data_IF_090252526019
#
_entry.id   IF_090252526019
#
_cell.length_a   1.000
_cell.length_b   1.000
_cell.length_c   1.000
_cell.angle_alpha   90.00
_cell.angle_beta   90.00
_cell.angle_gamma   90.00
#
_symmetry.space_group_name_H-M   'P 1'
#
loop_
_entity.id
_entity.type
_entity.pdbx_description
1 polymer ?
#
# COMPACT_ATOMS: atom_id res chain seq x y z
N UNK A 1 -56.12 -30.73 7.47
CA UNK A 1 -55.26 -29.39 8.47
C UNK A 1 -53.86 -29.47 7.63
N UNK A 2 -54.10 -28.45 6.54
CA UNK A 2 -52.72 -28.73 5.72
C UNK A 2 -51.46 -27.44 6.01
N UNK A 3 -50.51 -28.17 6.92
CA UNK A 3 -49.24 -27.77 7.19
C UNK A 3 -48.58 -27.69 6.13
N UNK A 4 -48.48 -26.25 6.49
CA UNK A 4 -46.90 -25.05 5.52
C UNK A 4 -46.11 -25.55 6.09
N UNK A 5 -45.15 -26.16 5.71
CA UNK A 5 -43.47 -25.86 5.64
C UNK A 5 -42.98 -24.65 4.90
N UNK A 6 -42.90 -23.76 5.80
CA UNK A 6 -42.14 -22.13 5.21
C UNK A 6 -41.15 -22.81 5.28
N UNK A 7 -40.24 -23.27 4.35
CA UNK A 7 -38.86 -23.18 3.92
C UNK A 7 -38.16 -22.16 4.03
N UNK A 8 -37.53 -21.10 5.13
CA UNK A 8 -36.56 -20.06 4.93
C UNK A 8 -35.49 -20.28 3.96
N UNK A 9 -35.50 -20.28 3.03
CA UNK A 9 -34.22 -19.95 2.23
C UNK A 9 -33.41 -18.81 2.98
N UNK A 10 -32.54 -19.17 3.72
CA UNK A 10 -31.51 -17.89 4.24
C UNK A 10 -30.20 -17.95 2.89
N UNK A 11 -30.86 -16.70 2.35
CA UNK A 11 -30.07 -16.30 1.18
C UNK A 11 -28.49 -15.82 1.82
N UNK A 12 -27.10 -16.85 2.25
CA UNK A 12 -26.21 -17.03 2.01
C UNK A 12 -25.20 -15.37 1.20
N UNK A 13 -25.45 -14.81 1.86
CA UNK A 13 -24.91 -13.59 0.98
C UNK A 13 -23.47 -14.01 1.36
N UNK A 14 -23.05 -13.60 0.15
CA UNK A 14 -21.72 -14.25 -0.15
C UNK A 14 -20.82 -12.82 0.74
N UNK A 15 -20.27 -12.91 2.09
CA UNK A 15 -19.71 -12.08 2.95
C UNK A 15 -18.30 -11.77 2.18
N UNK A 16 -18.25 -10.42 1.15
CA UNK A 16 -16.67 -9.84 0.62
C UNK A 16 -16.14 -9.01 2.08
N UNK A 17 -15.54 -10.22 2.81
CA UNK A 17 -14.75 -9.59 4.20
C UNK A 17 -13.34 -9.76 3.29
N UNK A 18 -12.68 -8.14 3.59
CA UNK A 18 -11.50 -8.50 3.25
C UNK A 18 -10.47 -8.97 4.48
N UNK A 19 -9.90 -9.91 4.24
CA UNK A 19 -8.92 -10.45 5.26
C UNK A 19 -7.76 -10.13 4.67
N UNK A 20 -6.46 -9.90 4.92
CA UNK A 20 -5.33 -9.64 4.43
C UNK A 20 -4.32 -9.71 5.92
N UNK A 21 -3.37 -10.63 5.29
CA UNK A 21 -2.48 -10.83 6.85
C UNK A 21 -1.16 -10.96 6.15
N UNK A 22 -0.03 -9.68 7.34
CA UNK A 22 1.08 -10.23 6.98
C UNK A 22 1.69 -10.34 8.36
N UNK A 23 2.89 -12.13 8.23
CA UNK A 23 3.30 -12.92 9.02
C UNK A 23 5.03 -12.71 9.00
N UNK A 24 5.23 -12.77 10.08
CA UNK A 24 6.81 -12.64 9.84
C UNK A 24 7.39 -11.22 10.00
N UNK A 25 7.49 -10.33 10.91
CA UNK A 25 7.37 -9.00 11.29
C UNK A 25 7.43 -8.08 9.49
N UNK A 26 6.25 -8.46 8.30
CA UNK A 26 6.11 -8.23 7.77
C UNK A 26 5.04 -6.98 7.67
N UNK A 27 4.98 -6.04 6.67
CA UNK A 27 4.15 -5.32 6.64
C UNK A 27 3.70 -4.72 5.34
N UNK A 28 2.56 -3.90 5.03
CA UNK A 28 1.37 -3.76 4.19
C UNK A 28 2.08 -2.83 3.59
N UNK A 29 2.75 -3.55 2.27
CA UNK A 29 3.51 -1.95 0.90
C UNK A 29 2.67 -2.15 -0.23
N UNK A 30 2.52 -1.29 -1.03
CA UNK A 30 2.04 -1.10 -2.12
C UNK A 30 3.22 -1.59 -2.86
N UNK A 31 2.72 -1.99 -4.12
CA UNK A 31 3.76 -2.38 -5.05
C UNK A 31 3.23 -1.33 -6.58
N UNK A 32 1.99 -1.29 -6.94
CA UNK A 32 1.55 -0.44 -7.56
C UNK A 32 -0.03 0.12 -7.60
N UNK A 33 -0.22 0.98 -8.64
CA UNK A 33 -1.51 1.79 -8.95
C UNK A 33 -1.97 1.40 -9.86
N UNK A 34 -2.88 1.24 -10.40
CA UNK A 34 -3.71 1.11 -11.30
C UNK A 34 -4.91 1.99 -11.21
N UNK A 35 -6.00 2.07 -12.03
CA UNK A 35 -6.58 3.75 -12.42
C UNK A 35 -8.10 3.52 -11.46
N UNK A 36 -8.35 2.70 -10.86
CA UNK A 36 -9.31 2.26 -9.58
C UNK A 36 -8.60 1.18 -8.91
N UNK A 37 -7.57 0.59 -8.72
CA UNK A 37 -7.06 -0.44 -7.90
C UNK A 37 -5.78 -0.16 -7.51
N UNK A 38 -5.49 -0.74 -6.25
CA UNK A 38 -4.05 -0.60 -5.86
C UNK A 38 -3.49 -2.17 -5.40
N UNK A 39 -1.97 -2.53 -5.67
CA UNK A 39 -1.70 -3.84 -5.87
C UNK A 39 -0.97 -3.69 -4.59
N UNK A 40 -1.17 -4.61 -3.38
CA UNK A 40 -0.35 -4.65 -2.02
C UNK A 40 0.23 -5.98 -1.70
N UNK A 41 1.44 -6.18 -1.04
CA UNK A 41 1.87 -7.56 -0.72
C UNK A 41 2.76 -7.24 0.57
N UNK A 42 2.88 -7.96 0.70
CA UNK A 42 3.71 -8.39 2.78
C UNK A 42 5.10 -8.47 1.81
N UNK A 43 5.94 -7.19 2.73
CA UNK A 43 7.33 -7.21 2.66
C UNK A 43 8.18 -7.15 4.00
N UNK A 44 8.89 -7.52 4.29
CA UNK A 44 9.75 -6.76 5.52
C UNK A 44 10.39 -5.54 5.02
N UNK A 45 9.97 -4.63 5.87
CA UNK A 45 10.11 -3.44 5.92
C UNK A 45 11.71 -3.16 5.86
N UNK A 46 12.20 -2.13 5.68
CA UNK A 46 13.44 -1.45 5.27
C UNK A 46 13.11 0.07 5.57
N UNK A 47 13.14 0.43 7.29
CA UNK A 47 13.01 1.29 7.61
C UNK A 47 14.65 2.32 7.28
N UNK A 48 14.70 3.35 6.60
CA UNK A 48 16.10 4.19 6.70
C UNK A 48 17.14 3.10 6.72
N UNK A 49 17.28 1.88 6.01
CA UNK A 49 18.36 1.48 5.71
C UNK A 49 18.31 0.19 6.87
N UNK A 50 17.73 0.69 7.84
CA UNK A 50 17.51 -0.71 8.79
C UNK A 50 16.67 -2.16 8.50
N UNK A 51 16.89 -3.06 8.70
CA UNK A 51 16.65 -4.17 8.32
C UNK A 51 16.33 -4.64 9.58
N UNK A 52 15.98 -6.09 8.98
CA UNK A 52 15.47 -7.11 9.88
C UNK A 52 14.59 -7.18 11.20
N UNK A 53 14.13 -6.01 11.15
CA UNK A 53 12.96 -5.01 12.60
C UNK A 53 12.00 -6.09 12.78
N UNK A 54 12.16 -5.98 13.81
CA UNK A 54 10.81 -6.75 14.71
C UNK A 54 9.55 -5.98 14.83
N UNK A 55 8.47 -6.87 14.63
CA UNK A 55 7.00 -6.39 15.10
C UNK A 55 6.84 -6.49 16.70
N UNK A 56 5.85 -5.14 17.24
CA UNK A 56 5.75 -5.32 18.15
C UNK A 56 4.20 -5.36 17.80
N UNK A 57 3.16 -6.32 17.93
CA UNK A 57 1.94 -6.21 17.76
C UNK A 57 0.85 -5.68 18.55
N UNK A 58 0.00 -5.33 17.86
CA UNK A 58 -1.16 -3.88 18.53
C UNK A 58 -2.80 -4.89 17.47
N UNK A 59 -3.26 -4.93 18.17
CA UNK A 59 -4.70 -5.94 17.38
C UNK A 59 -6.08 -4.82 17.43
N UNK A 60 -6.97 -4.91 16.30
CA UNK A 60 -7.68 -4.75 16.48
C UNK A 60 -7.85 -2.67 16.34
N UNK A 61 -7.32 -2.37 15.80
CA UNK A 61 -6.76 -0.57 16.07
C UNK A 61 -7.86 -0.32 14.82
N UNK A 62 -8.46 0.53 15.02
CA UNK A 62 -8.99 1.53 13.99
C UNK A 62 -7.97 1.85 13.04
N UNK A 63 -7.18 2.32 12.99
CA UNK A 63 -6.28 2.91 12.09
C UNK A 63 -4.20 2.54 13.36
N UNK A 64 -3.62 2.69 12.25
CA UNK A 64 -2.60 2.46 13.04
C UNK A 64 -1.89 4.11 13.15
N UNK A 65 -1.71 4.55 14.16
CA UNK A 65 -0.99 5.84 14.85
C UNK A 65 0.32 5.58 14.91
N UNK A 66 1.21 6.78 14.85
CA UNK A 66 2.44 6.74 15.16
C UNK A 66 3.50 7.02 13.53
N UNK A 67 4.68 7.02 14.25
CA UNK A 67 5.87 6.92 12.91
C UNK A 67 6.16 5.65 12.62
N UNK A 68 6.76 4.87 13.73
CA UNK A 68 6.74 3.69 13.21
C UNK A 68 6.18 2.81 13.50
N UNK A 69 4.69 2.71 13.32
CA UNK A 69 3.49 2.08 12.83
C UNK A 69 2.95 1.60 11.89
N UNK A 70 2.88 0.74 11.38
CA UNK A 70 2.30 -0.16 9.89
C UNK A 70 1.57 -0.67 10.04
N UNK A 71 0.92 -0.89 8.80
CA UNK A 71 -0.12 -1.63 8.77
C UNK A 71 0.64 -3.29 8.63
N UNK A 72 -0.30 -4.56 9.54
CA UNK A 72 -0.07 -5.83 9.16
C UNK A 72 -0.88 -6.20 9.03
N UNK A 73 -2.12 -6.60 9.25
CA UNK A 73 -2.97 -7.10 8.85
C UNK A 73 -4.19 -6.22 9.09
N UNK A 74 -4.92 -6.36 8.04
CA UNK A 74 -6.26 -5.28 7.14
C UNK A 74 -8.03 -6.56 7.62
N UNK A 75 -9.24 -6.47 7.70
CA UNK A 75 -9.91 -7.23 8.40
C UNK A 75 -10.91 -6.21 8.72
N UNK A 76 -12.13 -6.49 7.78
CA UNK A 76 -14.04 -6.22 7.13
C UNK A 76 -14.11 -7.26 7.71
N UNK A 77 -14.98 -7.43 8.13
CA UNK A 77 -15.91 -8.48 8.99
C UNK A 77 -17.73 -8.64 8.03
N UNK A 78 -17.89 -7.33 7.69
CA UNK A 78 -18.79 -7.14 6.72
C UNK A 78 -18.40 -6.05 5.26
N UNK A 79 -19.20 -6.48 4.30
CA UNK A 79 -18.81 -5.73 2.83
C UNK A 79 -19.18 -4.27 3.71
N UNK A 80 -19.92 -3.57 4.24
CA UNK A 80 -19.99 -1.97 4.14
C UNK A 80 -19.38 -2.08 6.03
N UNK A 81 -18.93 -2.83 6.61
CA UNK A 81 -18.57 -2.78 7.99
C UNK A 81 -17.10 -1.60 8.21
N UNK A 82 -16.55 -1.14 9.35
CA UNK A 82 -15.76 -0.69 9.43
C UNK A 82 -14.45 -1.69 9.48
N UNK A 83 -13.00 -0.98 9.03
CA UNK A 83 -11.80 -1.97 8.78
C UNK A 83 -11.20 -1.99 10.24
N UNK A 84 -10.89 -2.76 10.60
CA UNK A 84 -10.37 -3.34 11.69
C UNK A 84 -8.70 -3.36 11.15
N UNK A 85 -7.51 -3.04 11.75
CA UNK A 85 -5.94 -3.10 11.29
C UNK A 85 -5.21 -4.18 12.77
N UNK A 86 -4.84 -5.00 12.35
CA UNK A 86 -3.48 -4.89 13.56
C UNK A 86 -2.38 -4.59 12.90
N UNK A 87 -1.39 -3.66 13.63
CA UNK A 87 -0.19 -2.73 13.82
C UNK A 87 0.96 -3.03 14.58
N UNK A 88 2.32 -3.31 13.38
CA UNK A 88 3.24 -3.35 13.89
C UNK A 88 3.77 -2.51 14.70
N UNK A 89 4.37 -2.25 15.55
CA UNK A 89 5.15 -0.98 16.21
C UNK A 89 6.22 -1.38 16.07
N UNK A 90 7.53 -0.89 15.29
CA UNK A 90 8.78 -0.92 15.71
C UNK A 90 9.77 -0.30 16.63
N UNK A 91 9.92 -1.39 17.91
CA UNK A 91 10.55 -0.53 19.56
C UNK A 91 12.52 -1.55 18.95
N UNK A 92 13.11 -0.46 19.11
CA UNK A 92 13.48 0.67 19.59
C UNK A 92 13.26 1.97 18.32
N UNK A 93 13.08 3.40 18.44
CA UNK A 93 13.04 4.09 17.43
C UNK A 93 14.36 4.03 16.46
N UNK A 94 13.88 4.34 15.18
CA UNK A 94 15.04 4.43 13.88
C UNK A 94 15.78 5.49 14.17
N UNK A 95 16.67 5.77 14.82
CA UNK A 95 17.73 7.60 14.68
C UNK A 95 17.47 8.54 13.52
N UNK A 96 17.43 7.68 12.28
CA UNK A 96 17.26 8.25 10.90
C UNK A 96 15.42 8.48 10.71
N UNK A 97 14.48 7.88 11.29
CA UNK A 97 13.63 8.27 10.70
C UNK A 97 12.56 9.47 11.74
N UNK A 98 12.41 10.33 10.33
CA UNK A 98 11.84 11.78 10.93
C UNK A 98 10.30 11.47 10.92
N UNK A 99 9.84 10.21 10.38
CA UNK A 99 8.07 10.14 10.23
C UNK A 99 7.82 9.87 8.99
N UNK A 100 6.64 10.03 8.13
CA UNK A 100 6.00 9.28 7.38
C UNK A 100 5.32 10.64 6.58
N UNK A 101 5.52 10.89 5.50
CA UNK A 101 4.95 11.88 4.56
C UNK A 101 3.63 10.88 3.84
N UNK A 102 1.90 11.34 3.94
CA UNK A 102 1.07 10.49 3.73
C UNK A 102 0.45 11.23 2.80
N UNK A 103 -0.56 10.37 1.78
CA UNK A 103 -1.18 10.88 1.25
C UNK A 103 -2.67 9.69 1.03
N UNK A 104 -3.53 10.18 0.48
CA UNK A 104 -4.86 9.01 0.32
C UNK A 104 -5.47 8.68 -0.54
N UNK A 105 -5.41 7.78 -1.10
CA UNK A 105 -5.78 7.29 -2.22
C UNK A 105 -7.87 6.34 -1.95
N UNK A 106 -8.47 6.91 -2.86
CA UNK A 106 -9.80 6.49 -3.08
C UNK A 106 -10.01 5.47 -3.73
N UNK A 107 -10.10 4.31 -3.63
CA UNK A 107 -10.41 3.42 -4.19
C UNK A 107 -12.34 3.00 -4.53
N UNK A 108 -12.27 3.05 -5.27
CA UNK A 108 -14.39 3.08 -5.31
C UNK A 108 -14.37 1.27 -5.37
N UNK A 109 -15.48 1.14 -4.84
CA UNK A 109 -16.52 -0.77 -4.46
C UNK A 109 -16.61 -0.37 -6.26
N UNK A 110 -16.37 -1.84 -6.20
CA UNK A 110 -16.79 -2.51 -7.53
C UNK A 110 -17.80 -2.45 -7.99
N UNK A 111 -18.65 -1.55 -8.35
CA UNK A 111 -19.55 -1.36 -9.21
C UNK A 111 -19.37 -1.31 -10.47
N UNK A 112 -18.96 -2.10 -11.44
CA UNK A 112 -18.19 -1.81 -12.60
C UNK A 112 -18.82 -3.40 -13.43
N UNK A 113 -19.11 -3.40 -14.36
CA UNK A 113 -20.00 -4.26 -14.96
C UNK A 113 -18.39 -5.28 -15.90
N UNK A 114 -19.53 -6.32 -15.52
CA UNK A 114 -18.47 -7.69 -16.34
C UNK A 114 -17.00 -7.95 -16.13
N UNK A 115 -16.53 -8.29 -14.92
CA UNK A 115 -15.05 -8.92 -15.15
C UNK A 115 -15.14 -10.31 -16.41
N UNK A 116 -15.18 -9.85 -17.62
CA UNK A 116 -14.36 -11.15 -18.30
C UNK A 116 -13.18 -11.45 -17.69
N UNK A 117 -13.31 -12.86 -18.01
CA UNK A 117 -12.06 -13.88 -17.04
C UNK A 117 -11.28 -13.62 -18.30
N UNK A 118 -9.72 -13.42 -18.35
CA UNK A 118 -8.51 -13.44 -19.21
C UNK A 118 -7.38 -13.95 -18.43
N UNK A 119 -7.25 -15.02 -18.87
CA UNK A 119 -6.01 -15.88 -18.31
C UNK A 119 -5.14 -15.53 -18.58
N UNK A 120 -4.17 -16.06 -17.37
CA UNK A 120 -3.00 -16.04 -17.82
C UNK A 120 -2.14 -15.88 -19.80
N UNK A 121 -1.51 -14.52 -19.75
CA UNK A 121 -0.08 -15.02 -20.58
C UNK A 121 0.55 -13.44 -20.83
N UNK A 122 2.13 -13.85 -20.18
CA UNK A 122 3.20 -13.17 -19.84
C UNK A 122 3.39 -12.26 -21.32
N UNK A 123 3.15 -11.08 -21.53
CA UNK A 123 4.06 -10.10 -21.98
C UNK A 123 4.50 -8.77 -22.03
N UNK A 124 5.62 -8.39 -21.57
CA UNK A 124 5.90 -7.24 -22.36
C UNK A 124 5.71 -5.51 -22.71
N UNK A 125 6.33 -4.83 -21.58
CA UNK A 125 7.06 -3.57 -22.21
C UNK A 125 5.96 -2.70 -23.26
N UNK A 126 4.99 -1.40 -22.94
CA UNK A 126 5.14 -0.45 -23.63
C UNK A 126 5.43 0.94 -22.37
N UNK A 127 6.71 1.26 -22.75
CA UNK A 127 6.78 2.87 -22.34
C UNK A 127 6.79 3.48 -24.26
N UNK A 128 5.10 4.67 -23.36
CA UNK A 128 4.94 5.53 -24.76
C UNK A 128 5.84 6.51 -24.16
N UNK A 129 6.35 7.39 -25.23
CA UNK A 129 7.56 8.59 -25.49
C UNK A 129 6.55 9.64 -24.89
N UNK A 130 6.89 10.64 -23.58
CA UNK A 130 7.33 11.85 -23.59
C UNK A 130 7.50 12.98 -24.81
N UNK A 131 6.57 13.17 -25.66
CA UNK A 131 7.14 14.20 -27.10
C UNK A 131 7.94 15.54 -26.26
N UNK A 132 8.86 15.71 -26.69
CA UNK A 132 9.45 17.09 -26.17
C UNK A 132 9.47 18.02 -26.96
N UNK A 133 8.86 19.25 -27.02
CA UNK A 133 8.79 20.36 -27.75
C UNK A 133 9.75 21.29 -27.46
N UNK A 134 10.13 21.65 -28.63
CA UNK A 134 11.35 23.13 -28.52
C UNK A 134 12.28 23.39 -27.60
N UNK A 135 13.64 23.26 -27.84
CA UNK A 135 14.82 24.14 -27.91
C UNK A 135 16.02 24.17 -29.06
N UNK A 136 15.83 24.63 -29.71
CA UNK A 136 16.57 25.09 -30.90
C UNK A 136 18.12 25.59 -29.94
N UNK A 137 19.49 25.24 -30.70
CA UNK A 137 20.38 25.17 -31.16
C UNK A 137 21.28 24.98 -30.05
N UNK A 138 22.06 23.74 -29.75
CA UNK A 138 22.74 23.53 -28.80
C UNK A 138 23.92 22.32 -28.99
N UNK A 139 25.17 22.65 -29.79
CA UNK A 139 25.99 21.38 -30.45
C UNK A 139 26.84 21.50 -29.48
N UNK A 140 26.44 20.57 -28.73
CA UNK A 140 27.44 19.85 -27.30
C UNK A 140 26.87 18.76 -26.55
N UNK A 141 27.11 17.42 -25.78
CA UNK A 141 27.38 16.38 -25.38
C UNK A 141 27.04 17.02 -23.91
N UNK A 142 25.98 17.69 -23.59
CA UNK A 142 25.69 17.41 -21.87
C UNK A 142 25.32 16.04 -21.22
N UNK A 143 25.99 15.61 -21.57
CA UNK A 143 26.10 14.61 -19.86
C UNK A 143 26.00 15.54 -18.75
N UNK A 144 24.84 15.33 -18.64
CA UNK A 144 23.85 15.66 -17.23
C UNK A 144 24.22 14.27 -16.38
N UNK A 145 25.21 14.46 -15.84
CA UNK A 145 25.71 13.43 -14.61
C UNK A 145 24.38 13.42 -13.74
N UNK A 146 23.16 13.50 -14.41
CA UNK A 146 22.35 12.88 -13.46
C UNK A 146 22.74 11.25 -12.99
N UNK A 147 24.31 11.13 -12.18
CA UNK A 147 24.32 10.61 -10.81
C UNK A 147 23.06 9.42 -10.59
N UNK A 148 23.24 8.26 -11.35
CA UNK A 148 22.23 7.15 -11.29
C UNK A 148 22.37 6.58 -9.97
N UNK A 149 21.53 7.59 -9.03
CA UNK A 149 21.12 7.60 -7.70
C UNK A 149 20.02 6.22 -7.49
N UNK A 150 20.42 4.96 -7.74
CA UNK A 150 19.85 3.55 -8.13
C UNK A 150 18.06 3.73 -8.07
N UNK A 151 17.64 4.56 -9.02
CA UNK A 151 15.99 5.24 -8.99
C UNK A 151 14.97 3.76 -8.77
N UNK A 152 15.28 3.04 -7.50
CA UNK A 152 14.32 2.51 -7.31
C UNK A 152 13.35 3.31 -6.45
N UNK A 153 11.53 3.39 -7.13
CA UNK A 153 10.85 4.12 -6.41
C UNK A 153 11.28 3.95 -4.90
N UNK A 154 10.42 5.01 -4.25
CA UNK A 154 10.51 4.95 -2.59
C UNK A 154 9.04 3.94 -2.18
N UNK A 155 9.43 3.14 -1.49
CA UNK A 155 8.71 1.90 -1.12
C UNK A 155 7.73 2.74 -0.11
N UNK A 156 6.25 2.81 -0.68
CA UNK A 156 5.00 3.44 -0.45
C UNK A 156 4.39 2.01 0.78
N UNK A 157 4.11 2.65 2.19
CA UNK A 157 3.69 1.84 2.85
C UNK A 157 2.28 2.41 3.13
N UNK A 158 1.30 1.48 3.55
CA UNK A 158 -0.02 1.34 3.87
C UNK A 158 0.17 1.49 5.57
N UNK A 159 -0.47 2.50 5.90
CA UNK A 159 -1.02 3.36 7.15
C UNK A 159 -2.32 2.86 7.89
N UNK A 160 -3.47 3.46 6.84
CA UNK A 160 -4.72 2.60 6.82
C UNK A 160 -5.61 2.29 5.86
N UNK A 161 -6.86 1.41 6.47
CA UNK A 161 -7.47 1.71 5.23
C UNK A 161 -8.81 1.55 6.15
N UNK A 162 -9.82 2.93 5.43
CA UNK A 162 -10.76 3.04 6.07
C UNK A 162 -11.89 2.51 5.31
N UNK A 163 -13.32 1.91 5.83
CA UNK A 163 -14.17 2.02 4.80
C UNK A 163 -15.48 3.14 4.29
N UNK A 164 -15.29 3.83 3.41
CA UNK A 164 -16.23 4.86 2.94
C UNK A 164 -17.30 4.62 2.54
N UNK A 165 -18.78 5.18 1.88
CA UNK A 165 -20.00 4.94 1.66
C UNK A 165 -19.83 4.19 -0.15
N UNK A 166 -18.94 4.77 -0.43
CA UNK A 166 -18.71 4.28 -2.08
C UNK A 166 -17.19 3.62 -2.26
N UNK A 167 -16.75 3.12 -1.34
CA UNK A 167 -15.16 2.63 -1.40
C UNK A 167 -14.66 2.45 -0.47
N UNK A 168 -13.24 2.90 0.02
CA UNK A 168 -12.35 2.68 0.38
C UNK A 168 -11.54 4.03 0.58
N UNK A 169 -10.41 4.32 1.69
CA UNK A 169 -9.65 5.53 1.75
C UNK A 169 -8.39 4.43 2.35
N UNK A 170 -7.47 4.84 1.44
CA UNK A 170 -6.36 3.81 1.27
C UNK A 170 -5.20 5.30 2.36
N UNK A 171 -4.99 5.58 3.51
CA UNK A 171 -4.00 6.24 3.59
C UNK A 171 -2.18 5.45 3.62
N UNK A 172 -1.73 6.25 2.34
CA UNK A 172 -0.64 5.10 1.88
C UNK A 172 0.76 6.90 2.05
N UNK A 173 2.15 5.89 2.70
CA UNK A 173 2.83 6.59 3.03
C UNK A 173 4.48 6.51 2.26
N UNK A 174 4.94 7.69 2.29
CA UNK A 174 6.92 7.70 1.94
C UNK A 174 7.32 7.56 3.22
N UNK A 175 8.07 6.62 3.57
CA UNK A 175 9.11 7.46 5.04
C UNK A 175 10.09 8.59 4.89
N UNK A 176 10.33 9.16 5.67
CA UNK A 176 10.83 10.43 5.48
C UNK A 176 12.50 9.85 6.63
N UNK A 177 13.47 9.83 5.63
CA UNK A 177 15.00 9.58 6.35
C UNK A 177 15.45 10.58 5.88
N UNK A 178 16.62 10.64 7.18
CA UNK A 178 17.49 11.97 7.27
C UNK A 178 18.44 11.47 6.65
N UNK A 179 19.43 11.69 5.69
CA UNK A 179 21.04 11.55 5.07
C UNK A 179 21.31 11.18 6.74
N UNK A 180 22.54 10.31 6.55
CA UNK A 180 23.24 10.10 7.79
C UNK A 180 24.33 11.98 7.96
N UNK A 181 24.77 11.91 9.15
CA UNK A 181 25.75 13.06 8.81
C UNK A 181 26.79 12.64 8.51
N UNK A 182 27.25 13.33 7.19
CA UNK A 182 28.52 12.43 7.02
C UNK A 182 29.98 12.98 7.97
N UNK A 183 30.17 11.79 8.34
CA UNK A 183 31.31 12.06 9.35
C UNK A 183 32.84 11.90 8.90
N UNK A 184 32.89 12.76 7.26
CA UNK A 184 34.02 13.14 6.84
C UNK A 184 34.37 14.58 6.94
N UNK A 185 35.16 14.41 7.73
CA UNK A 185 36.20 15.78 7.86
C UNK A 185 36.68 15.54 8.82
N UNK A 186 37.32 14.91 9.73
CA UNK A 186 38.77 14.95 10.30
C UNK A 186 40.27 15.46 9.72
#
# INVERSE_FOLDING_TARGET
MVGRLIAAFLLLHSVRALNYHCNDNKVLIVQNFGKDSIRMHCSHLDLCGYKDLKCRYQENMPRCNGTNTFVSHVVQATETGPVAHSCCSIEPLVPNHEGNECFVYHLPDSHSEDVQQQNDAETVVAQAPLTAESADDFTGYRLKLFLLKNKTPPKLIVQGIERQDEGFAVSICRLRCNPFPDNTLS
#
